data_IF_385809393517
#
_entry.id   IF_385809393517
#
_cell.length_a   1.000
_cell.length_b   1.000
_cell.length_c   1.000
_cell.angle_alpha   90.00
_cell.angle_beta   90.00
_cell.angle_gamma   90.00
#
_symmetry.space_group_name_H-M   'P 1'
#
loop_
_entity.id
_entity.type
_entity.pdbx_description
1 polymer ?
#
# COMPACT_ATOMS: atom_id res chain seq x y z
N UNK A 1 46.65 7.59 -9.00
CA UNK A 1 45.92 6.77 -7.79
C UNK A 1 44.21 6.82 -7.77
N UNK A 2 43.41 6.33 -8.96
CA UNK A 2 42.00 6.37 -8.75
C UNK A 2 41.31 5.68 -7.62
N UNK A 3 40.85 6.76 -6.99
CA UNK A 3 40.28 6.10 -6.01
C UNK A 3 39.10 5.63 -5.83
N UNK A 4 38.00 4.78 -5.34
CA UNK A 4 37.33 4.00 -5.70
C UNK A 4 36.24 4.71 -6.45
N UNK A 5 36.22 4.94 -7.99
CA UNK A 5 35.05 5.74 -8.00
C UNK A 5 33.66 5.42 -7.40
N UNK A 6 32.76 5.74 -6.16
CA UNK A 6 31.59 5.54 -5.58
C UNK A 6 30.74 6.46 -6.47
N UNK A 7 29.99 5.14 -7.12
CA UNK A 7 28.51 5.26 -7.82
C UNK A 7 27.82 6.63 -7.11
N UNK A 8 27.14 7.28 -7.37
CA UNK A 8 26.28 8.51 -6.49
C UNK A 8 24.95 7.37 -5.80
N UNK A 9 24.33 7.61 -4.51
CA UNK A 9 23.56 6.78 -4.01
C UNK A 9 22.53 7.35 -4.25
N UNK A 10 21.43 6.18 -5.20
CA UNK A 10 20.20 6.72 -5.53
C UNK A 10 19.16 6.39 -4.51
N UNK A 11 18.42 7.87 -3.89
CA UNK A 11 17.64 7.92 -3.25
C UNK A 11 16.46 7.14 -3.40
N UNK A 12 15.54 5.74 -3.14
CA UNK A 12 14.36 4.90 -3.51
C UNK A 12 13.70 4.63 -2.23
N UNK A 13 14.30 5.13 -1.01
CA UNK A 13 13.52 4.76 0.34
C UNK A 13 12.86 5.48 1.04
N UNK A 14 11.65 6.10 0.97
CA UNK A 14 10.54 6.93 0.87
C UNK A 14 9.29 6.16 2.11
N UNK A 15 9.64 5.43 2.91
CA UNK A 15 8.61 4.80 3.28
C UNK A 15 8.43 5.98 4.92
N UNK A 16 7.43 5.95 5.07
CA UNK A 16 6.48 6.78 5.67
C UNK A 16 6.91 6.39 7.33
N UNK A 17 6.66 5.39 7.30
CA UNK A 17 7.70 4.64 8.93
C UNK A 17 8.07 3.79 8.69
N UNK A 18 8.82 3.10 9.95
CA UNK A 18 9.96 2.10 9.90
C UNK A 18 10.08 2.03 10.95
N UNK A 19 11.08 0.69 11.55
CA UNK A 19 11.64 0.18 12.67
C UNK A 19 10.19 -0.78 13.73
N UNK A 20 9.27 -0.90 13.18
CA UNK A 20 8.22 -1.64 14.19
C UNK A 20 8.72 -3.21 14.49
N UNK A 21 9.39 -2.84 15.59
CA UNK A 21 10.47 -4.27 15.89
C UNK A 21 9.94 -4.42 17.34
N UNK A 22 9.62 -5.65 17.93
CA UNK A 22 9.44 -6.02 19.24
C UNK A 22 10.73 -6.83 19.65
N UNK A 23 11.52 -6.61 21.02
CA UNK A 23 12.49 -6.55 21.93
C UNK A 23 12.16 -7.12 23.16
N UNK A 24 12.61 -8.41 23.88
CA UNK A 24 12.67 -8.39 25.24
C UNK A 24 14.05 -7.79 25.78
N UNK A 25 13.39 -6.53 26.68
CA UNK A 25 14.78 -6.34 27.50
C UNK A 25 15.63 -7.27 28.32
N UNK A 26 16.81 -7.29 28.18
CA UNK A 26 17.68 -8.09 29.03
C UNK A 26 17.69 -8.03 30.54
N UNK A 27 18.43 -8.32 31.15
CA UNK A 27 18.48 -8.47 32.90
C UNK A 27 19.77 -7.76 32.63
N UNK A 28 20.24 -6.93 32.30
CA UNK A 28 20.85 -5.98 32.07
C UNK A 28 19.92 -4.40 32.23
N UNK A 29 18.76 -4.54 31.70
CA UNK A 29 17.47 -3.46 31.54
C UNK A 29 17.80 -2.84 30.27
N UNK A 30 18.69 -3.48 29.21
CA UNK A 30 19.11 -2.66 28.16
C UNK A 30 18.25 -4.04 27.15
N UNK A 31 17.49 -3.26 25.69
CA UNK A 31 17.13 -4.02 24.27
C UNK A 31 17.95 -2.71 23.23
N UNK A 32 18.56 -3.69 22.25
CA UNK A 32 19.39 -2.96 21.32
C UNK A 32 18.85 -2.94 19.88
N UNK A 33 18.15 -2.04 19.11
CA UNK A 33 18.03 -2.20 17.68
C UNK A 33 18.71 -1.56 17.14
N UNK A 34 19.04 -2.39 15.44
CA UNK A 34 20.03 -2.04 14.72
C UNK A 34 19.06 -1.21 13.32
N UNK A 35 18.82 -0.92 12.48
CA UNK A 35 18.17 -0.14 11.59
C UNK A 35 19.18 1.32 10.67
N UNK A 36 18.70 0.80 9.36
CA UNK A 36 19.39 2.12 8.98
C UNK A 36 17.65 3.71 8.37
N UNK A 37 18.27 4.37 8.34
CA UNK A 37 17.26 5.10 8.10
C UNK A 37 16.66 5.47 6.90
N UNK A 38 15.60 5.56 6.70
CA UNK A 38 15.32 5.85 4.95
C UNK A 38 16.16 7.34 4.59
N UNK A 39 15.40 7.21 3.10
CA UNK A 39 16.68 8.32 2.55
C UNK A 39 15.49 9.94 2.41
N UNK A 40 14.50 9.58 3.12
CA UNK A 40 13.55 11.00 3.54
C UNK A 40 14.91 11.46 4.10
N UNK A 41 14.63 13.13 3.69
CA UNK A 41 15.60 14.14 4.64
C UNK A 41 14.31 14.85 4.98
N UNK A 42 14.09 14.24 6.51
CA UNK A 42 13.31 14.73 7.46
C UNK A 42 13.62 14.68 9.26
N UNK A 43 12.80 15.34 9.52
CA UNK A 43 12.97 14.73 11.39
C UNK A 43 12.25 13.05 11.78
N UNK A 44 12.74 12.28 11.83
CA UNK A 44 12.42 11.09 12.31
C UNK A 44 11.37 11.33 13.94
N UNK A 45 10.94 10.77 13.93
CA UNK A 45 10.19 10.84 15.63
C UNK A 45 9.94 9.04 15.91
N UNK A 46 11.06 8.71 16.94
CA UNK A 46 11.09 7.19 17.30
C UNK A 46 10.17 7.48 18.24
N UNK A 47 9.23 6.18 18.58
CA UNK A 47 8.41 6.11 19.55
C UNK A 47 8.90 4.42 20.25
N UNK A 48 9.05 4.40 21.00
CA UNK A 48 8.93 2.94 22.11
C UNK A 48 7.86 3.39 22.62
N UNK A 49 7.45 1.47 23.39
CA UNK A 49 6.12 1.17 24.68
C UNK A 49 6.78 0.26 24.98
N UNK A 50 6.80 -0.26 25.82
CA UNK A 50 7.09 -1.02 27.32
C UNK A 50 5.73 -1.29 27.52
N UNK A 51 6.12 -2.93 28.19
CA UNK A 51 4.70 -3.66 28.65
C UNK A 51 5.78 -4.93 29.37
N UNK A 52 5.24 -5.06 31.12
CA UNK A 52 6.04 -5.45 32.02
C UNK A 52 4.23 -5.89 32.87
N UNK A 53 4.61 -7.40 33.05
CA UNK A 53 3.93 -8.39 34.17
C UNK A 53 4.00 -7.00 35.35
N UNK A 54 4.84 -6.79 36.16
CA UNK A 54 5.06 -6.06 37.40
C UNK A 54 4.54 -4.47 37.14
N UNK A 55 5.14 -4.25 36.01
CA UNK A 55 5.29 -2.39 35.42
C UNK A 55 3.91 -1.81 35.02
N UNK A 56 3.07 -3.07 34.21
CA UNK A 56 1.93 -2.28 33.79
C UNK A 56 3.21 -2.38 32.13
N UNK A 57 1.91 -1.04 31.46
CA UNK A 57 2.72 -0.64 30.38
C UNK A 57 3.35 1.08 30.58
N UNK A 58 4.42 0.84 29.91
CA UNK A 58 5.05 2.58 30.03
C UNK A 58 5.19 2.95 28.03
N UNK A 59 4.82 4.36 28.21
CA UNK A 59 5.39 5.17 26.72
C UNK A 59 6.21 6.42 27.28
N UNK A 60 7.83 5.75 27.10
CA UNK A 60 8.89 7.12 27.38
C UNK A 60 8.58 8.41 26.03
N UNK A 61 8.98 9.33 26.36
CA UNK A 61 8.67 10.74 25.52
C UNK A 61 9.56 9.99 24.54
N UNK A 62 9.04 10.86 23.18
CA UNK A 62 9.75 10.44 21.77
C UNK A 62 11.09 11.38 21.47
N UNK A 63 11.94 10.25 20.97
CA UNK A 63 13.32 10.73 20.65
C UNK A 63 13.20 11.38 18.78
N UNK A 64 14.26 12.42 18.76
CA UNK A 64 14.17 12.82 17.33
C UNK A 64 15.95 12.48 16.83
N UNK A 65 15.22 11.80 15.70
CA UNK A 65 16.66 11.85 15.01
C UNK A 65 16.33 12.48 13.64
N UNK A 66 17.22 13.51 13.44
CA UNK A 66 16.89 14.12 12.45
C UNK A 66 18.07 13.74 11.17
N UNK A 67 17.67 13.36 10.12
CA UNK A 67 18.18 13.13 8.42
C UNK A 67 18.56 14.19 7.74
N UNK A 68 19.60 14.64 7.59
CA UNK A 68 19.81 15.88 6.97
C UNK A 68 21.11 16.05 6.33
N UNK A 69 21.09 16.37 4.64
CA UNK A 69 21.91 16.87 3.95
C UNK A 69 22.09 17.86 3.54
N UNK A 70 23.06 18.93 3.12
CA UNK A 70 23.29 20.32 2.84
C UNK A 70 22.32 20.84 1.13
N UNK A 71 22.75 19.49 0.73
CA UNK A 71 22.35 20.14 -0.76
C UNK A 71 21.40 18.89 -1.31
N UNK A 72 20.08 19.15 -1.43
CA UNK A 72 19.32 17.56 -2.09
C UNK A 72 18.49 18.31 -2.71
N UNK A 73 17.96 17.22 -3.58
CA UNK A 73 16.83 17.02 -4.61
C UNK A 73 15.44 16.62 -3.71
N UNK A 74 14.33 17.13 -4.12
CA UNK A 74 13.00 17.04 -3.21
C UNK A 74 11.96 16.68 -4.28
N UNK A 75 11.55 15.36 -4.44
CA UNK A 75 10.70 14.90 -5.93
C UNK A 75 9.58 15.38 -5.64
N UNK A 76 8.52 15.53 -5.81
CA UNK A 76 6.76 15.86 -5.43
C UNK A 76 6.29 14.90 -6.69
N UNK A 77 5.78 14.41 -6.53
CA UNK A 77 4.42 13.29 -7.23
C UNK A 77 3.67 13.16 -6.66
N UNK A 78 2.44 12.81 -7.45
CA UNK A 78 0.86 13.00 -6.95
C UNK A 78 0.72 11.61 -6.95
N UNK A 79 -0.11 11.34 -5.84
CA UNK A 79 -0.14 10.25 -5.13
C UNK A 79 -0.98 9.01 -6.35
N UNK A 80 -1.52 9.57 -7.35
CA UNK A 80 -1.87 9.01 -8.78
C UNK A 80 -2.39 9.60 -9.68
N UNK A 81 -1.71 9.36 -10.94
CA UNK A 81 -2.49 9.70 -12.53
C UNK A 81 -3.00 9.19 -13.27
N UNK A 82 -3.95 9.51 -14.12
CA UNK A 82 -4.64 9.13 -15.18
C UNK A 82 -3.35 8.58 -16.36
N UNK A 83 -4.12 7.78 -17.23
CA UNK A 83 -2.91 7.31 -18.33
C UNK A 83 -3.46 8.26 -19.44
N UNK A 84 -2.53 8.89 -19.96
CA UNK A 84 -2.34 10.07 -20.86
C UNK A 84 -2.75 11.40 -20.57
N UNK A 85 -2.62 11.61 -19.17
CA UNK A 85 -2.42 12.68 -18.71
C UNK A 85 -1.35 13.61 -18.70
N UNK A 86 -1.26 14.72 -19.49
CA UNK A 86 -0.16 15.15 -18.91
C UNK A 86 0.34 15.83 -17.72
N UNK A 87 1.38 15.67 -16.73
CA UNK A 87 1.28 15.92 -15.49
C UNK A 87 2.93 16.84 -15.57
N UNK A 88 2.87 17.57 -14.40
CA UNK A 88 3.87 18.20 -14.22
C UNK A 88 4.72 18.21 -12.43
N UNK A 89 6.20 16.81 -12.99
CA UNK A 89 6.90 16.27 -11.85
C UNK A 89 7.55 17.68 -11.39
N UNK A 90 7.40 18.18 -10.42
CA UNK A 90 8.09 19.35 -9.59
C UNK A 90 9.30 18.53 -8.90
N UNK A 91 10.60 19.40 -9.42
CA UNK A 91 11.72 19.09 -8.53
C UNK A 91 11.96 20.09 -8.14
N UNK A 92 12.69 20.47 -6.58
CA UNK A 92 12.63 20.81 -5.82
C UNK A 92 14.39 20.92 -5.11
N UNK A 93 15.42 21.92 -5.56
CA UNK A 93 16.76 21.83 -4.99
C UNK A 93 16.75 22.41 -3.64
N UNK A 94 17.26 22.10 -2.86
CA UNK A 94 17.73 22.51 -1.58
C UNK A 94 18.74 22.83 -1.44
N UNK A 95 19.52 24.01 -1.00
CA UNK A 95 20.72 24.69 -0.77
C UNK A 95 20.69 25.51 0.60
N UNK A 96 21.34 24.74 1.83
CA UNK A 96 21.51 24.92 3.09
C UNK A 96 22.96 25.59 3.73
N UNK A 97 24.11 25.70 2.41
CA UNK A 97 25.03 26.22 2.13
C UNK A 97 24.86 27.72 2.13
N UNK A 98 26.42 28.63 2.77
CA UNK A 98 26.48 29.66 3.06
C UNK A 98 27.00 30.07 1.64
N UNK A 99 26.93 29.59 0.67
CA UNK A 99 27.38 30.12 -0.95
C UNK A 99 25.91 29.53 -2.12
N UNK A 100 25.61 30.34 -3.41
CA UNK A 100 24.75 29.75 -4.52
C UNK A 100 25.67 28.66 -5.13
N UNK A 101 24.68 27.97 -5.14
CA UNK A 101 24.63 26.50 -6.09
C UNK A 101 24.31 26.71 -7.86
N UNK A 102 25.34 25.98 -8.47
CA UNK A 102 24.82 26.34 -10.17
C UNK A 102 24.98 24.75 -10.17
N UNK A 103 24.02 24.36 -10.93
CA UNK A 103 23.60 22.89 -11.28
C UNK A 103 22.81 22.65 -12.40
N UNK A 104 22.92 21.65 -13.01
CA UNK A 104 21.75 21.05 -14.17
C UNK A 104 21.01 20.14 -13.51
N UNK A 105 19.69 20.03 -13.50
CA UNK A 105 18.41 18.89 -13.36
C UNK A 105 18.29 18.05 -14.56
N UNK A 106 17.89 16.16 -14.41
CA UNK A 106 17.38 15.51 -15.63
C UNK A 106 16.76 15.12 -15.15
N UNK A 107 15.90 14.89 -15.93
CA UNK A 107 15.10 13.50 -15.78
C UNK A 107 15.33 12.22 -16.83
N UNK A 108 15.37 11.23 -16.55
CA UNK A 108 15.47 10.26 -17.00
C UNK A 108 14.20 9.56 -18.00
N UNK A 109 14.50 9.12 -19.32
CA UNK A 109 13.31 8.22 -20.26
C UNK A 109 13.17 7.16 -19.47
N UNK A 110 11.86 6.96 -19.37
CA UNK A 110 11.87 5.42 -18.58
C UNK A 110 10.37 4.62 -19.90
N UNK A 111 10.10 3.53 -19.86
CA UNK A 111 9.95 2.53 -20.71
C UNK A 111 8.15 3.10 -19.79
N UNK A 112 7.16 3.75 -20.97
CA UNK A 112 5.98 3.43 -20.63
C UNK A 112 5.65 5.27 -19.97
N UNK A 113 6.71 5.85 -19.95
CA UNK A 113 6.47 7.51 -19.91
C UNK A 113 7.44 8.27 -20.63
N UNK A 114 6.29 9.17 -21.22
CA UNK A 114 7.03 10.25 -22.31
C UNK A 114 7.57 11.34 -21.63
N UNK A 115 9.12 11.42 -21.15
CA UNK A 115 9.59 12.85 -20.55
C UNK A 115 10.18 13.48 -21.52
N UNK A 116 10.12 12.98 -22.55
CA UNK A 116 11.32 14.04 -23.28
C UNK A 116 12.62 13.95 -23.34
N UNK A 117 13.05 12.41 -22.80
CA UNK A 117 13.68 11.65 -23.26
C UNK A 117 13.71 10.25 -23.78
N UNK A 118 14.94 9.46 -24.31
CA UNK A 118 15.17 8.42 -24.82
C UNK A 118 15.10 7.82 -23.44
N UNK A 119 14.63 5.97 -23.77
CA UNK A 119 14.48 4.95 -22.42
C UNK A 119 15.95 5.17 -21.86
N UNK A 120 16.14 5.29 -20.86
CA UNK A 120 17.96 4.70 -19.54
C UNK A 120 18.69 5.73 -19.84
N UNK A 121 18.23 7.42 -20.77
CA UNK A 121 18.94 8.34 -21.20
C UNK A 121 18.31 9.93 -20.07
N UNK A 122 19.57 10.31 -20.31
CA UNK A 122 19.23 12.17 -19.44
C UNK A 122 17.93 12.74 -20.41
N UNK A 123 17.50 13.71 -19.95
CA UNK A 123 16.99 14.62 -20.40
C UNK A 123 17.83 16.19 -20.91
N UNK A 124 17.70 16.62 -21.92
CA UNK A 124 18.09 18.07 -21.79
C UNK A 124 18.56 19.06 -20.92
N UNK A 125 19.73 19.76 -20.08
CA UNK A 125 20.06 19.71 -18.95
C UNK A 125 19.39 20.94 -18.74
N UNK A 126 18.34 21.28 -17.61
CA UNK A 126 17.25 22.29 -16.83
C UNK A 126 18.68 22.98 -16.20
N UNK A 127 19.21 23.94 -16.58
CA UNK A 127 19.92 24.80 -15.26
C UNK A 127 19.44 25.55 -14.42
N UNK A 128 19.90 25.29 -13.19
CA UNK A 128 19.56 25.85 -12.08
C UNK A 128 20.42 26.81 -11.35
N UNK A 129 20.15 27.75 -10.88
CA UNK A 129 21.09 28.74 -9.57
C UNK A 129 20.09 28.74 -8.25
N UNK A 130 20.81 28.25 -7.14
CA UNK A 130 19.98 28.21 -6.17
C UNK A 130 21.03 29.06 -5.08
N UNK A 131 20.21 29.75 -4.68
CA UNK A 131 21.03 31.08 -3.53
C UNK A 131 21.36 30.11 -2.20
N UNK A 132 22.42 31.03 -1.46
CA UNK A 132 22.73 30.63 -0.24
C UNK A 132 21.05 30.27 0.71
N UNK A 133 20.75 29.25 1.35
CA UNK A 133 19.98 29.05 2.10
C UNK A 133 18.74 29.27 1.81
N UNK A 134 18.35 28.88 0.67
CA UNK A 134 17.20 29.27 -0.15
C UNK A 134 17.20 27.50 -0.86
N UNK A 135 16.64 27.52 -1.59
CA UNK A 135 15.27 26.69 -2.97
C UNK A 135 15.16 26.91 -4.07
N UNK A 136 15.10 26.25 -5.13
CA UNK A 136 14.65 26.66 -6.49
C UNK A 136 14.14 25.20 -7.10
N UNK A 137 13.09 24.92 -7.96
CA UNK A 137 12.46 24.25 -8.02
C UNK A 137 12.34 24.18 -10.02
N UNK A 138 12.26 23.51 -10.24
CA UNK A 138 12.36 22.82 -12.17
C UNK A 138 10.77 22.00 -12.44
N UNK A 139 10.11 21.55 -13.29
CA UNK A 139 9.26 21.38 -13.42
C UNK A 139 9.42 20.30 -14.69
N UNK A 140 9.32 18.77 -15.20
CA UNK A 140 9.33 18.16 -16.02
C UNK A 140 7.64 17.76 -16.35
N UNK A 141 7.92 17.61 -17.63
CA UNK A 141 6.33 17.34 -18.27
C UNK A 141 6.68 15.55 -18.48
N UNK A 142 5.50 15.22 -17.95
CA UNK A 142 5.06 13.82 -18.15
C UNK A 142 4.29 13.24 -17.90
N UNK A 143 4.01 12.03 -19.09
CA UNK A 143 2.60 11.55 -19.80
C UNK A 143 2.66 10.45 -19.79
N UNK A 144 1.97 9.74 -18.77
CA UNK A 144 2.14 8.12 -19.03
C UNK A 144 1.34 7.30 -19.92
N UNK A 145 1.72 6.71 -20.46
CA UNK A 145 1.62 5.74 -21.69
C UNK A 145 0.58 4.64 -21.46
N UNK A 146 1.09 4.04 -20.30
CA UNK A 146 0.58 2.56 -20.03
C UNK A 146 0.36 2.92 -18.80
N UNK A 147 -0.67 1.66 -17.82
CA UNK A 147 -1.21 1.80 -16.70
C UNK A 147 -0.13 0.73 -16.05
N UNK A 148 -0.45 0.89 -14.75
CA UNK A 148 0.62 0.26 -13.68
C UNK A 148 2.03 1.29 -13.03
N UNK A 149 2.88 0.67 -12.33
CA UNK A 149 3.35 1.88 -11.48
C UNK A 149 5.04 1.79 -12.44
N UNK A 150 5.28 2.83 -12.44
CA UNK A 150 6.30 3.97 -12.97
C UNK A 150 7.64 4.24 -12.89
N UNK A 151 9.10 3.68 -12.56
CA UNK A 151 10.09 4.45 -11.98
C UNK A 151 10.25 6.35 -12.51
N UNK A 152 9.74 7.49 -11.66
CA UNK A 152 10.51 8.40 -11.98
C UNK A 152 11.91 8.84 -11.36
N UNK A 153 13.17 8.47 -12.29
CA UNK A 153 14.33 9.13 -11.70
C UNK A 153 14.89 10.80 -12.25
N UNK A 154 15.05 11.20 -11.23
CA UNK A 154 15.69 12.62 -11.33
C UNK A 154 16.97 12.88 -10.71
N UNK A 155 17.46 13.40 -11.40
CA UNK A 155 19.42 13.59 -10.96
C UNK A 155 19.50 15.38 -10.93
N UNK A 156 19.80 15.47 -9.87
CA UNK A 156 20.57 17.09 -9.97
C UNK A 156 22.35 16.66 -9.53
N UNK A 157 22.86 17.36 -10.96
CA UNK A 157 24.34 17.43 -10.77
C UNK A 157 24.95 19.09 -10.67
N UNK A 158 25.55 19.27 -9.78
CA UNK A 158 25.85 20.64 -9.20
C UNK A 158 27.46 20.60 -9.11
N UNK A 159 28.10 21.53 -8.61
CA UNK A 159 29.24 22.26 -8.50
C UNK A 159 29.84 21.64 -7.31
N UNK A 160 29.07 21.23 -6.45
CA UNK A 160 29.21 20.98 -4.77
C UNK A 160 28.83 19.63 -4.70
N UNK A 161 28.11 18.82 -5.70
CA UNK A 161 27.80 17.84 -5.23
C UNK A 161 26.37 16.77 -6.30
N UNK A 162 25.85 16.06 -6.20
CA UNK A 162 25.06 15.16 -6.67
C UNK A 162 23.71 14.25 -6.33
N UNK A 163 22.70 14.54 -6.30
CA UNK A 163 21.97 13.70 -5.77
C UNK A 163 20.74 13.19 -7.01
N UNK A 164 20.21 11.94 -6.76
CA UNK A 164 19.77 11.09 -7.40
C UNK A 164 18.19 10.10 -6.47
N UNK A 165 16.97 10.91 -6.97
CA UNK A 165 15.83 10.29 -6.66
C UNK A 165 14.84 9.45 -7.47
N UNK A 166 14.82 8.25 -7.12
CA UNK A 166 13.96 7.71 -7.67
C UNK A 166 12.25 7.49 -6.55
N UNK A 167 11.72 7.98 -7.69
CA UNK A 167 10.26 7.48 -6.84
C UNK A 167 9.22 6.87 -7.71
N UNK A 168 8.02 6.12 -7.00
CA UNK A 168 7.19 5.27 -8.30
C UNK A 168 6.17 6.21 -8.28
N UNK A 169 5.36 6.42 -9.98
CA UNK A 169 4.69 7.21 -10.19
C UNK A 169 3.12 5.67 -10.26
N UNK A 170 2.25 6.41 -9.94
CA UNK A 170 0.83 4.71 -10.03
C UNK A 170 0.27 5.43 -10.92
N UNK A 171 0.05 4.81 -12.12
CA UNK A 171 -0.90 5.59 -13.31
C UNK A 171 -1.93 4.37 -13.04
N UNK A 172 -3.15 4.58 -13.20
CA UNK A 172 -4.71 4.09 -13.19
C UNK A 172 -5.11 4.42 -14.57
N UNK A 173 -5.71 3.68 -14.94
CA UNK A 173 -6.28 3.69 -16.41
C UNK A 173 -7.97 4.83 -16.27
N UNK A 174 -8.14 5.24 -17.36
CA UNK A 174 -9.42 6.45 -17.35
C UNK A 174 -10.74 5.72 -17.07
N UNK A 175 -11.83 6.50 -16.68
CA UNK A 175 -13.02 6.02 -16.37
C UNK A 175 -13.62 5.16 -14.95
N UNK A 176 -14.05 4.58 -14.70
CA UNK A 176 -15.07 4.22 -13.66
C UNK A 176 -14.98 2.69 -13.24
N UNK A 177 -13.81 2.25 -12.48
CA UNK A 177 -13.98 0.93 -12.04
C UNK A 177 -15.08 0.29 -11.70
N UNK A 178 -15.98 -0.99 -12.39
CA UNK A 178 -16.73 -1.75 -12.33
C UNK A 178 -17.01 -3.09 -12.19
N UNK A 179 -17.15 -3.36 -11.19
CA UNK A 179 -16.59 -4.67 -10.66
C UNK A 179 -17.69 -5.64 -10.74
N UNK A 180 -17.60 -6.82 -11.43
CA UNK A 180 -19.42 -7.50 -11.27
C UNK A 180 -18.98 -9.09 -11.00
N UNK A 181 -18.93 -9.43 -9.68
CA UNK A 181 -18.48 -11.19 -9.42
C UNK A 181 -19.89 -11.75 -8.94
N UNK A 182 -19.72 -13.19 -9.99
CA UNK A 182 -20.67 -14.14 -10.01
C UNK A 182 -20.07 -15.05 -9.04
N UNK A 183 -20.89 -15.48 -8.16
CA UNK A 183 -20.34 -16.63 -7.28
C UNK A 183 -21.64 -18.00 -7.53
N UNK A 184 -21.27 -19.09 -8.01
CA UNK A 184 -21.86 -20.23 -8.40
C UNK A 184 -21.42 -21.40 -7.54
N UNK A 185 -22.81 -22.40 -6.78
CA UNK A 185 -22.21 -23.35 -5.85
C UNK A 185 -21.87 -24.42 -7.17
N UNK A 186 -20.65 -25.34 -6.65
CA UNK A 186 -20.52 -26.52 -7.60
C UNK A 186 -20.63 -27.72 -6.71
N UNK A 187 -21.49 -28.46 -6.77
CA UNK A 187 -22.59 -29.71 -6.44
C UNK A 187 -22.93 -30.90 -7.68
N UNK A 188 -21.86 -31.30 -8.18
CA UNK A 188 -22.21 -31.95 -9.25
C UNK A 188 -23.03 -33.81 -8.93
N UNK A 189 -23.04 -33.50 -7.35
CA UNK A 189 -23.93 -34.80 -6.68
C UNK A 189 -25.50 -34.56 -6.82
N UNK A 190 -25.57 -33.02 -6.81
CA UNK A 190 -26.75 -32.57 -6.08
C UNK A 190 -27.35 -33.10 -4.50
N UNK A 191 -26.42 -32.85 -3.66
CA UNK A 191 -26.66 -33.21 -2.56
C UNK A 191 -27.54 -32.39 -2.19
N UNK A 192 -27.51 -30.54 -2.43
CA UNK A 192 -28.48 -29.60 -2.12
C UNK A 192 -29.88 -29.77 -2.77
N UNK A 193 -30.37 -30.89 -3.43
CA UNK A 193 -31.26 -31.12 -4.41
C UNK A 193 -32.01 -30.20 -4.32
N UNK A 194 -31.04 -29.67 -5.61
CA UNK A 194 -31.24 -28.45 -6.37
C UNK A 194 -32.67 -28.97 -7.26
N UNK A 195 -33.89 -27.90 -7.22
CA UNK A 195 -34.98 -27.98 -7.88
C UNK A 195 -35.01 -27.83 -9.75
N UNK A 196 -34.03 -27.07 -9.75
CA UNK A 196 -33.82 -26.65 -11.51
C UNK A 196 -32.47 -27.25 -11.28
N UNK A 197 -32.43 -27.95 -12.48
CA UNK A 197 -31.20 -28.50 -13.14
C UNK A 197 -29.95 -27.91 -14.38
N UNK A 198 -31.24 -26.77 -15.01
CA UNK A 198 -30.26 -25.70 -16.14
C UNK A 198 -31.10 -24.26 -15.75
N UNK A 199 -29.94 -23.66 -15.14
CA UNK A 199 -30.53 -22.08 -14.81
C UNK A 199 -30.03 -21.53 -16.53
N UNK A 200 -30.18 -21.03 -17.23
CA UNK A 200 -30.06 -20.04 -18.58
C UNK A 200 -30.03 -18.36 -17.89
N UNK A 201 -28.71 -17.68 -17.52
CA UNK A 201 -29.21 -16.53 -17.56
C UNK A 201 -27.82 -15.96 -18.41
N UNK A 202 -28.63 -14.51 -18.13
CA UNK A 202 -27.73 -13.73 -19.26
C UNK A 202 -26.29 -13.45 -18.68
N UNK A 203 -25.98 -13.50 -17.34
CA UNK A 203 -24.49 -13.71 -17.08
C UNK A 203 -23.73 -14.93 -16.68
N UNK A 204 -24.79 -16.13 -16.33
CA UNK A 204 -24.29 -17.58 -16.85
C UNK A 204 -25.22 -18.39 -17.20
N UNK A 205 -24.81 -19.47 -17.91
CA UNK A 205 -25.66 -21.17 -18.03
C UNK A 205 -24.66 -21.88 -16.71
N UNK A 206 -26.17 -22.81 -16.55
CA UNK A 206 -25.44 -24.01 -15.09
C UNK A 206 -26.34 -24.98 -15.56
N UNK A 207 -25.41 -25.82 -16.34
CA UNK A 207 -26.60 -27.31 -16.83
C UNK A 207 -25.83 -28.72 -15.41
N UNK A 208 -26.56 -29.21 -15.30
CA UNK A 208 -26.57 -30.35 -13.79
C UNK A 208 -26.75 -31.39 -14.57
N UNK A 209 -25.76 -32.64 -14.68
CA UNK A 209 -26.53 -33.59 -15.16
C UNK A 209 -25.88 -34.41 -14.10
N UNK A 210 -26.75 -34.95 -13.30
CA UNK A 210 -26.86 -36.26 -12.22
C UNK A 210 -26.55 -37.54 -12.41
N UNK A 211 -26.34 -37.93 -13.76
CA UNK A 211 -25.96 -39.67 -13.62
C UNK A 211 -24.58 -39.49 -14.25
N UNK A 212 -24.04 -38.53 -14.94
CA UNK A 212 -22.77 -38.27 -15.17
C UNK A 212 -21.92 -38.05 -13.73
N UNK A 213 -22.17 -37.27 -13.14
CA UNK A 213 -22.13 -36.09 -12.03
C UNK A 213 -21.38 -35.06 -12.44
N UNK A 214 -21.74 -34.18 -13.42
CA UNK A 214 -20.68 -33.39 -14.17
C UNK A 214 -22.17 -32.13 -13.81
N UNK A 215 -20.98 -31.13 -13.40
CA UNK A 215 -21.72 -29.47 -13.74
C UNK A 215 -20.95 -28.83 -14.78
N UNK A 216 -21.75 -28.50 -15.88
CA UNK A 216 -20.81 -27.32 -16.45
C UNK A 216 -21.77 -25.67 -16.48
N UNK A 217 -20.50 -25.23 -16.21
CA UNK A 217 -20.69 -23.27 -15.52
C UNK A 217 -20.16 -23.15 -17.04
N UNK A 218 -21.13 -22.04 -17.89
CA UNK A 218 -20.67 -21.10 -19.35
C UNK A 218 -20.31 -19.69 -18.64
N UNK A 219 -19.59 -18.81 -18.10
CA UNK A 219 -19.92 -17.48 -17.84
C UNK A 219 -19.80 -17.01 -18.78
N UNK A 220 -20.60 -15.57 -19.14
CA UNK A 220 -20.62 -14.48 -19.83
C UNK A 220 -19.64 -13.62 -19.51
N UNK A 221 -18.66 -13.28 -20.32
CA UNK A 221 -17.50 -12.65 -20.10
C UNK A 221 -17.51 -11.52 -21.22
N UNK A 222 -18.88 -10.83 -21.64
CA UNK A 222 -18.90 -9.90 -22.40
C UNK A 222 -18.94 -9.11 -21.19
N UNK A 223 -17.92 -7.78 -21.91
CA UNK A 223 -17.71 -6.37 -21.43
C UNK A 223 -18.82 -5.56 -22.26
N UNK A 224 -19.25 -4.34 -21.56
CA UNK A 224 -19.65 -3.51 -21.83
C UNK A 224 -19.30 -2.56 -22.84
N UNK A 225 -19.99 -1.63 -23.88
CA UNK A 225 -19.45 -1.66 -25.09
C UNK A 225 -18.60 -0.36 -25.07
N UNK A 226 -18.84 0.65 -23.96
CA UNK A 226 -17.98 1.65 -23.16
C UNK A 226 -16.77 1.08 -22.40
N UNK A 227 -16.32 -0.07 -22.31
CA UNK A 227 -15.11 -0.56 -21.29
C UNK A 227 -14.12 0.19 -22.34
N UNK A 228 -13.39 0.69 -21.17
CA UNK A 228 -11.81 1.15 -21.71
C UNK A 228 -10.69 0.17 -22.22
N UNK A 229 -10.19 0.55 -23.39
CA UNK A 229 -9.56 -0.74 -24.43
C UNK A 229 -8.40 -0.94 -23.61
N UNK A 230 -7.72 -1.96 -23.11
CA UNK A 230 -6.37 -2.76 -22.43
C UNK A 230 -6.73 -2.66 -20.63
N UNK A 231 -7.64 -2.59 -20.08
CA UNK A 231 -8.34 -2.36 -18.94
C UNK A 231 -9.01 -3.62 -18.25
N UNK A 232 -9.16 -4.65 -19.10
CA UNK A 232 -10.04 -6.07 -18.87
C UNK A 232 -9.12 -6.96 -18.01
N UNK A 233 -9.74 -7.30 -17.00
CA UNK A 233 -9.24 -8.22 -15.81
C UNK A 233 -10.64 -9.05 -15.74
N UNK A 234 -10.38 -10.29 -15.67
CA UNK A 234 -10.91 -11.55 -14.91
C UNK A 234 -10.60 -12.37 -14.50
N UNK A 235 -11.30 -12.53 -13.19
CA UNK A 235 -10.43 -13.53 -12.20
C UNK A 235 -11.03 -14.64 -11.86
N UNK A 236 -10.83 -15.73 -11.76
CA UNK A 236 -11.40 -17.21 -11.52
C UNK A 236 -11.07 -17.73 -9.92
N UNK A 237 -12.03 -17.77 -9.37
CA UNK A 237 -11.29 -18.97 -7.95
C UNK A 237 -12.42 -19.84 -8.14
N UNK A 238 -11.71 -21.34 -7.83
CA UNK A 238 -12.28 -21.94 -7.43
C UNK A 238 -12.27 -22.29 -5.60
N UNK A 239 -12.76 -22.56 -4.89
CA UNK A 239 -12.87 -23.06 -3.34
C UNK A 239 -13.87 -24.52 -3.11
N UNK A 240 -13.02 -25.04 -2.76
CA UNK A 240 -13.76 -26.55 -2.04
C UNK A 240 -14.34 -27.09 -1.03
N UNK A 241 -14.33 -25.66 -0.71
CA UNK A 241 -14.91 -25.74 0.76
C UNK A 241 -16.01 -24.57 1.27
N UNK A 242 -16.97 -24.07 1.55
CA UNK A 242 -18.17 -23.42 1.90
C UNK A 242 -17.48 -22.14 2.75
N UNK A 243 -16.87 -22.33 3.78
CA UNK A 243 -16.39 -21.45 4.43
C UNK A 243 -14.86 -20.96 3.73
N UNK A 244 -14.08 -21.35 2.57
CA UNK A 244 -13.05 -21.40 2.05
C UNK A 244 -13.14 -20.08 1.02
N UNK A 245 -13.79 -19.12 0.90
CA UNK A 245 -13.74 -18.03 0.52
C UNK A 245 -13.50 -16.86 1.34
N UNK A 246 -13.91 -17.43 2.73
CA UNK A 246 -13.37 -16.64 3.74
C UNK A 246 -11.96 -17.10 4.14
N UNK A 247 -11.69 -18.29 4.26
CA UNK A 247 -10.42 -18.53 4.69
C UNK A 247 -9.73 -18.21 3.72
N UNK A 248 -9.70 -18.29 2.68
CA UNK A 248 -8.66 -17.72 1.57
C UNK A 248 -8.42 -16.49 1.28
N UNK A 249 -9.92 -15.37 1.79
CA UNK A 249 -9.40 -14.19 2.22
C UNK A 249 -8.79 -13.56 3.41
N UNK A 250 -8.97 -14.07 3.88
CA UNK A 250 -8.12 -14.37 5.48
C UNK A 250 -6.69 -14.77 5.37
N UNK A 251 -6.28 -15.66 4.49
CA UNK A 251 -4.83 -16.07 4.27
C UNK A 251 -3.97 -14.92 2.92
N UNK A 252 -4.99 -14.73 1.89
CA UNK A 252 -4.33 -14.23 0.84
C UNK A 252 -4.19 -12.82 0.40
N UNK A 253 -5.56 -12.33 1.54
CA UNK A 253 -5.51 -10.60 1.45
C UNK A 253 -5.82 -9.70 3.24
N UNK A 254 -4.97 -10.31 3.70
CA UNK A 254 -4.72 -10.05 5.45
C UNK A 254 -4.87 -8.82 5.22
N UNK A 255 -3.97 -8.19 4.14
CA UNK A 255 -3.72 -6.62 4.18
C UNK A 255 -4.63 -5.52 3.93
N UNK A 256 -5.61 -6.04 3.07
CA UNK A 256 -6.62 -5.59 2.89
C UNK A 256 -8.22 -5.76 3.46
N UNK A 257 -8.08 -6.44 4.44
CA UNK A 257 -8.83 -6.91 5.23
C UNK A 257 -8.74 -6.02 6.27
N UNK A 258 -7.42 -5.28 6.36
CA UNK A 258 -7.35 -4.64 7.31
C UNK A 258 -6.61 -3.17 6.60
N UNK A 259 -7.82 -2.47 6.61
CA UNK A 259 -8.20 -0.78 5.88
C UNK A 259 -7.88 0.23 6.96
N UNK A 260 -7.09 1.50 6.71
CA UNK A 260 -7.30 2.54 7.29
C UNK A 260 -7.98 2.58 8.53
N UNK A 261 -8.77 2.15 9.88
CA UNK A 261 -9.79 2.74 9.99
C UNK A 261 -10.75 3.92 9.99
N UNK A 262 -11.66 4.22 9.02
CA UNK A 262 -12.78 4.96 8.81
C UNK A 262 -13.83 4.35 9.84
N UNK A 263 -14.25 6.14 10.99
CA UNK A 263 -15.67 5.88 11.51
C UNK A 263 -15.65 5.26 12.54
N UNK A 264 -16.62 4.50 13.12
CA UNK A 264 -16.96 4.19 14.41
C UNK A 264 -16.63 2.97 15.31
N UNK A 265 -16.33 1.71 15.97
CA UNK A 265 -16.04 0.93 16.88
C UNK A 265 -16.67 -0.24 15.99
N UNK A 266 -17.71 -0.22 15.36
CA UNK A 266 -18.69 -1.07 14.87
C UNK A 266 -17.78 -1.36 13.89
N UNK A 267 -17.50 -0.83 12.31
CA UNK A 267 -16.77 -0.93 11.40
C UNK A 267 -15.19 -1.47 11.11
N UNK A 268 -15.09 -0.80 12.62
CA UNK A 268 -13.35 -1.40 12.61
C UNK A 268 -13.61 -2.61 13.32
N UNK A 269 -14.30 -3.09 14.29
CA UNK A 269 -15.18 -4.84 14.23
C UNK A 269 -15.11 -5.34 13.15
N UNK A 270 -16.23 -5.05 12.16
CA UNK A 270 -16.54 -5.50 11.01
C UNK A 270 -15.36 -6.77 10.29
N UNK A 271 -14.40 -5.62 10.49
CA UNK A 271 -13.10 -6.18 9.72
C UNK A 271 -12.48 -7.57 10.52
N UNK A 272 -12.81 -7.72 11.94
CA UNK A 272 -12.16 -8.85 12.64
C UNK A 272 -13.22 -9.92 12.38
N UNK A 273 -14.33 -9.85 11.74
CA UNK A 273 -15.05 -10.97 11.87
C UNK A 273 -14.40 -12.53 11.30
N UNK A 274 -14.06 -12.06 9.96
CA UNK A 274 -13.39 -12.85 8.95
C UNK A 274 -12.12 -13.97 9.33
N UNK A 275 -11.73 -13.27 10.27
CA UNK A 275 -10.15 -13.59 10.92
C UNK A 275 -10.67 -14.53 12.45
N UNK A 276 -11.16 -13.94 12.55
CA UNK A 276 -12.29 -14.78 13.71
C UNK A 276 -13.06 -16.31 13.57
N UNK A 277 -13.88 -16.21 12.39
CA UNK A 277 -14.51 -17.50 11.98
C UNK A 277 -13.39 -18.20 11.05
N UNK A 278 -12.65 -17.46 10.71
CA UNK A 278 -11.43 -18.89 9.75
C UNK A 278 -10.95 -19.26 11.32
N UNK A 279 -10.33 -18.75 11.96
CA UNK A 279 -9.29 -19.18 12.72
C UNK A 279 -10.52 -20.50 14.10
N UNK A 280 -11.62 -20.27 14.01
CA UNK A 280 -12.07 -21.26 14.93
C UNK A 280 -12.70 -22.49 13.59
N UNK A 281 -12.55 -22.14 11.96
CA UNK A 281 -13.02 -23.38 11.66
C UNK A 281 -11.83 -24.20 11.34
N UNK A 282 -10.41 -23.68 10.97
CA UNK A 282 -9.29 -24.73 10.90
C UNK A 282 -8.78 -24.52 12.49
N UNK A 283 -8.99 -24.55 13.60
CA UNK A 283 -8.90 -25.04 14.54
C UNK A 283 -9.81 -26.23 15.08
N UNK A 284 -11.47 -26.14 14.52
CA UNK A 284 -12.08 -27.58 14.69
C UNK A 284 -11.70 -28.61 13.44
N UNK A 285 -11.25 -28.31 11.93
CA UNK A 285 -10.79 -29.05 11.13
C UNK A 285 -9.38 -29.32 11.36
N UNK A 286 -8.45 -29.24 12.54
CA UNK A 286 -7.56 -29.35 13.51
C UNK A 286 -6.31 -29.45 12.12
N UNK A 287 -6.54 -28.69 11.37
CA UNK A 287 -5.37 -27.91 10.12
C UNK A 287 -4.44 -26.62 10.74
N UNK A 288 -4.47 -26.42 11.88
CA UNK A 288 -3.93 -25.63 12.54
C UNK A 288 -2.60 -26.06 12.87
N UNK A 289 -1.63 -25.31 11.93
CA UNK A 289 -0.17 -25.14 12.01
C UNK A 289 -0.11 -24.22 13.03
N UNK A 290 1.50 -24.66 13.73
CA UNK A 290 2.16 -23.36 14.64
C UNK A 290 2.29 -22.11 14.07
N UNK A 291 2.91 -22.19 12.79
CA UNK A 291 3.03 -21.26 12.13
C UNK A 291 1.70 -20.26 12.01
N UNK A 292 0.54 -21.12 11.03
CA UNK A 292 -0.53 -20.00 11.12
C UNK A 292 -1.32 -19.54 12.10
N UNK A 293 -1.02 -20.09 13.70
CA UNK A 293 -1.15 -20.11 14.73
C UNK A 293 -0.41 -18.81 15.30
N UNK A 294 0.83 -18.61 15.05
CA UNK A 294 1.69 -17.32 15.45
C UNK A 294 1.33 -16.08 14.73
N UNK A 295 0.81 -16.60 13.00
CA UNK A 295 0.89 -15.57 11.81
C UNK A 295 -0.93 -14.81 12.66
N UNK A 296 -1.90 -15.27 12.50
CA UNK A 296 -2.89 -15.15 12.88
C UNK A 296 -2.66 -14.28 14.53
N UNK A 297 -1.98 -14.30 15.71
CA UNK A 297 -1.80 -13.85 16.60
C UNK A 297 -0.72 -12.72 16.55
N UNK A 298 0.18 -13.20 15.32
CA UNK A 298 1.32 -11.47 15.23
C UNK A 298 0.30 -10.41 14.37
N UNK A 299 -1.12 -10.96 13.57
CA UNK A 299 -2.12 -10.24 12.98
C UNK A 299 -2.54 -9.39 14.22
N UNK A 300 -2.39 -9.25 15.37
CA UNK A 300 -2.48 -8.99 16.61
C UNK A 300 -1.89 -7.64 17.22
N UNK A 301 -0.30 -7.92 17.32
CA UNK A 301 0.42 -6.47 18.28
C UNK A 301 0.20 -5.46 17.25
N UNK A 302 0.96 -5.67 15.84
CA UNK A 302 1.44 -4.42 14.56
C UNK A 302 0.50 -3.61 14.60
N UNK A 303 -1.03 -3.61 14.21
CA UNK A 303 -1.84 -2.55 13.87
C UNK A 303 -2.77 -2.63 14.90
N UNK A 304 -3.16 -3.58 15.87
CA UNK A 304 -3.74 -3.92 17.18
C UNK A 304 -3.82 -2.66 18.10
N UNK A 305 -2.57 -2.29 18.69
CA UNK A 305 -2.23 -1.21 18.93
C UNK A 305 -2.49 -0.11 18.52
N UNK A 306 -2.78 0.12 17.59
CA UNK A 306 -3.52 1.26 16.73
C UNK A 306 -4.73 1.65 16.99
N UNK A 307 -4.98 2.25 17.47
CA UNK A 307 -6.66 2.18 17.73
C UNK A 307 -7.72 1.37 18.67
N UNK A 308 -7.96 0.86 19.63
CA UNK A 308 -8.60 1.27 20.53
C UNK A 308 -8.38 2.17 21.86
N UNK A 309 -8.20 3.08 21.89
CA UNK A 309 -7.96 4.28 22.98
C UNK A 309 -9.95 4.47 23.54
N UNK A 310 -10.54 3.86 24.16
CA UNK A 310 -11.66 3.76 24.68
C UNK A 310 -11.26 4.10 26.10
N UNK A 311 -11.08 4.90 27.02
CA UNK A 311 -10.91 5.11 28.37
C UNK A 311 -11.88 3.89 28.84
N UNK A 312 -11.14 2.81 29.87
CA UNK A 312 -11.70 2.39 30.83
C UNK A 312 -12.61 3.44 31.80
N UNK A 313 -13.46 3.00 31.64
CA UNK A 313 -14.68 3.03 32.34
C UNK A 313 -16.24 2.43 31.93
N UNK A 314 -16.03 1.49 32.47
CA UNK A 314 -17.13 0.42 32.93
C UNK A 314 -17.63 -0.46 31.34
N UNK A 315 -16.92 -1.60 30.82
CA UNK A 315 -17.55 -2.30 29.79
C UNK A 315 -19.43 -1.83 29.13
N UNK A 316 -18.56 -0.90 28.26
CA UNK A 316 -20.04 0.25 27.50
C UNK A 316 -19.45 0.40 26.14
N UNK A 317 -20.50 -0.20 25.09
CA UNK A 317 -20.17 0.09 23.82
C UNK A 317 -20.69 1.41 23.58
N UNK A 318 -20.03 2.35 23.43
CA UNK A 318 -20.65 3.78 22.70
C UNK A 318 -20.45 3.73 21.45
N UNK A 319 -21.96 3.95 20.73
CA UNK A 319 -22.29 4.25 19.29
C UNK A 319 -22.64 5.85 19.61
N UNK A 320 -21.75 6.48 18.85
CA UNK A 320 -21.91 7.92 18.21
C UNK A 320 -22.30 8.17 16.99
N UNK A 321 -23.68 7.84 17.40
CA UNK A 321 -24.90 8.73 16.37
C UNK A 321 -24.89 10.06 16.14
N UNK A 322 -24.26 10.47 15.09
CA UNK A 322 -24.86 11.73 14.36
C UNK A 322 -25.92 11.89 13.49
N UNK A 323 -26.85 12.33 14.94
CA UNK A 323 -27.86 12.77 13.81
C UNK A 323 -27.36 14.20 13.50
N UNK A 324 -27.45 14.78 12.55
CA UNK A 324 -27.16 16.13 12.17
C UNK A 324 -28.46 16.35 11.89
N UNK A 325 -28.92 17.28 12.85
CA UNK A 325 -30.03 18.70 12.71
C UNK A 325 -29.51 19.64 11.96
N UNK A 326 -29.79 19.70 10.78
CA UNK A 326 -29.58 21.18 9.91
C UNK A 326 -30.48 22.35 11.30
N UNK A 327 -29.64 23.16 11.91
CA UNK A 327 -30.40 24.33 12.28
C UNK A 327 -30.24 25.44 11.21
N UNK A 328 -31.25 25.91 10.24
CA UNK A 328 -31.17 26.81 9.37
C UNK A 328 -31.41 27.97 10.40
N UNK A 329 -29.95 29.04 10.29
CA UNK A 329 -30.10 30.26 10.56
C UNK A 329 -29.59 31.09 9.38
#
# INVERSE_FOLDING_TARGET
VDGPSTSPLVRRDFRETWLFDEGTVGSDGTAKFSASLPHSITTWSVQAVSVSPTGGVCVPPSKEVRAFQDIFLQVSIPYKVVRNEQIEVLATVYNYGSRSLLGNVYIYGAEGLCTGAPVGQRSERRPIQVNATSATSVTFPVIPLKEGEFVVKIHVKSTRGEDIVEKVLNVVPEGVTVEKSISIPIDPTNERRRKTRSIRGDRYQDSLDTAAKVQVIAVNTRLPLDAVPDTKHCSLSVIGNKIGPSVQATLQNIENLIAMPTGCGEQNMMLMAPTLYTLEYLKHKGVLNATLRRESIQIRPGRLRARVIFPETRRCFFRLLSTGTAVSG
#
